data_IF_065431425625
#
_entry.id   IF_065431425625
#
_cell.length_a   1.000
_cell.length_b   1.000
_cell.length_c   1.000
_cell.angle_alpha   90.00
_cell.angle_beta   90.00
_cell.angle_gamma   90.00
#
_symmetry.space_group_name_H-M   'P 1'
#
loop_
_entity.id
_entity.type
_entity.pdbx_description
1 polymer ?
#
# COMPACT_ATOMS: atom_id res chain seq x y z
N UNK A 1 -26.12 7.86 45.48
CA UNK A 1 -25.02 7.66 44.47
C UNK A 1 -25.27 6.50 43.99
N UNK A 2 -25.62 6.38 42.58
CA UNK A 2 -26.15 5.59 41.97
C UNK A 2 -24.76 5.00 41.15
N UNK A 3 -24.62 3.59 41.62
CA UNK A 3 -23.73 3.09 40.53
C UNK A 3 -24.21 2.35 39.41
N UNK A 4 -23.78 2.71 37.99
CA UNK A 4 -24.00 2.81 36.68
C UNK A 4 -23.46 1.31 36.83
N UNK A 5 -23.76 0.35 36.81
CA UNK A 5 -24.05 -1.29 35.82
C UNK A 5 -23.65 -1.52 34.83
N UNK A 6 -21.86 -1.27 34.19
CA UNK A 6 -20.99 -1.78 32.77
C UNK A 6 -21.46 -3.07 32.74
N UNK A 7 -22.19 -3.09 31.31
CA UNK A 7 -22.25 -4.24 31.00
C UNK A 7 -20.84 -5.04 30.32
N UNK A 8 -20.40 -5.83 30.52
CA UNK A 8 -19.33 -6.20 30.02
C UNK A 8 -19.92 -7.02 28.89
N UNK A 9 -19.80 -6.80 27.23
CA UNK A 9 -19.54 -7.53 26.78
C UNK A 9 -18.55 -8.27 25.96
N UNK A 10 -18.20 -9.75 26.35
CA UNK A 10 -17.48 -10.84 25.57
C UNK A 10 -17.45 -10.83 24.35
N UNK A 11 -16.39 -10.57 23.70
CA UNK A 11 -16.27 -11.27 22.22
C UNK A 11 -15.83 -12.31 22.20
N UNK A 12 -16.93 -13.41 21.68
CA UNK A 12 -16.01 -14.80 21.93
C UNK A 12 -15.70 -14.99 20.05
N UNK A 13 -14.23 -15.10 20.10
CA UNK A 13 -13.91 -15.40 19.04
C UNK A 13 -13.88 -16.80 18.96
N UNK A 14 -14.56 -17.23 18.14
CA UNK A 14 -15.02 -19.08 17.70
C UNK A 14 -13.57 -19.26 16.61
N UNK A 15 -12.85 -20.12 17.59
CA UNK A 15 -11.47 -20.34 17.10
C UNK A 15 -11.73 -21.94 16.48
N UNK A 16 -12.22 -22.56 15.49
CA UNK A 16 -12.19 -23.84 15.29
C UNK A 16 -11.04 -24.51 14.67
N UNK A 17 -10.48 -25.17 15.98
CA UNK A 17 -9.18 -26.12 15.69
C UNK A 17 -9.29 -26.89 14.58
N UNK A 18 -8.69 -26.91 13.34
CA UNK A 18 -8.28 -27.69 12.16
C UNK A 18 -7.01 -28.15 12.29
N UNK A 19 -6.40 -29.35 12.19
CA UNK A 19 -4.79 -29.84 12.32
C UNK A 19 -3.83 -28.84 11.53
N UNK A 20 -2.85 -28.64 12.55
CA UNK A 20 -1.69 -27.82 11.96
C UNK A 20 -0.82 -28.08 11.20
N UNK A 21 -1.05 -27.90 9.71
CA UNK A 21 -0.17 -27.01 8.81
C UNK A 21 0.21 -25.38 9.16
N UNK A 22 1.76 -25.51 8.94
CA UNK A 22 1.68 -23.99 9.24
C UNK A 22 0.79 -22.81 8.54
N UNK A 23 0.05 -22.35 8.96
CA UNK A 23 -1.04 -21.57 8.85
C UNK A 23 -0.52 -20.20 8.92
N UNK A 24 -0.42 -19.41 8.21
CA UNK A 24 -0.46 -18.19 8.37
C UNK A 24 -2.02 -17.71 9.10
N UNK A 25 -1.92 -16.45 9.78
CA UNK A 25 -2.46 -15.79 10.93
C UNK A 25 -3.59 -14.57 10.15
N UNK A 26 -4.19 -14.34 9.16
CA UNK A 26 -4.68 -13.55 8.43
C UNK A 26 -5.57 -12.55 9.32
N UNK A 27 -5.51 -11.45 9.42
CA UNK A 27 -5.94 -10.23 10.64
C UNK A 27 -6.48 -9.99 9.18
N UNK A 28 -8.10 -9.63 9.25
CA UNK A 28 -8.94 -8.26 8.92
C UNK A 28 -8.57 -6.86 9.83
N UNK A 29 -7.93 -5.94 8.82
CA UNK A 29 -7.89 -4.83 9.71
C UNK A 29 -8.41 -3.26 9.03
N UNK A 30 -9.73 -3.75 7.98
CA UNK A 30 -10.39 -2.74 7.15
C UNK A 30 -11.40 -1.80 8.11
N UNK A 31 -11.92 -2.56 9.52
CA UNK A 31 -12.12 -1.73 10.62
C UNK A 31 -11.52 -0.85 11.61
N UNK A 32 -10.16 -1.30 11.57
CA UNK A 32 -9.49 -0.82 12.16
C UNK A 32 -8.25 0.87 11.93
N UNK A 33 -7.72 1.41 12.55
CA UNK A 33 -6.67 2.44 12.19
C UNK A 33 -5.29 1.69 11.84
N UNK A 34 -5.70 1.44 10.66
CA UNK A 34 -4.04 1.07 9.86
C UNK A 34 -3.84 1.24 8.56
N UNK A 35 -2.96 2.10 8.47
CA UNK A 35 -3.08 3.15 7.11
C UNK A 35 -1.52 2.69 6.91
N UNK A 36 -1.26 2.60 5.45
CA UNK A 36 0.17 2.96 4.75
C UNK A 36 0.01 3.92 4.43
N UNK A 37 1.13 4.63 4.21
CA UNK A 37 1.66 5.93 3.67
C UNK A 37 2.65 5.93 2.44
N UNK A 38 2.09 6.04 1.02
CA UNK A 38 3.22 6.39 0.22
C UNK A 38 3.40 7.59 0.48
N UNK A 39 5.02 8.33 0.80
CA UNK A 39 5.84 9.25 0.99
C UNK A 39 6.28 9.09 -0.59
N UNK A 40 6.35 10.21 -1.32
CA UNK A 40 7.19 10.15 -2.56
C UNK A 40 8.82 10.81 -1.81
N UNK A 41 9.70 10.70 -2.62
CA UNK A 41 10.66 11.31 -2.62
C UNK A 41 10.69 13.12 -3.33
N UNK A 42 11.38 13.70 -2.75
CA UNK A 42 11.84 15.29 -3.59
C UNK A 42 12.41 14.58 -4.99
N UNK A 43 13.48 14.08 -5.06
CA UNK A 43 13.54 13.28 -6.44
C UNK A 43 12.81 12.86 -7.57
N UNK A 44 11.47 12.20 -6.94
CA UNK A 44 10.20 11.13 -8.01
C UNK A 44 9.61 12.22 -8.18
N UNK A 45 9.24 13.58 -7.02
CA UNK A 45 8.40 15.07 -7.20
C UNK A 45 8.95 15.67 -8.15
N UNK A 46 10.18 15.46 -8.47
CA UNK A 46 11.08 16.94 -9.02
C UNK A 46 10.93 15.83 -10.90
N UNK A 47 10.96 14.65 -11.06
CA UNK A 47 11.28 13.85 -11.95
C UNK A 47 9.71 14.08 -12.61
N UNK A 48 8.59 13.83 -11.33
CA UNK A 48 7.06 13.86 -11.88
C UNK A 48 6.60 15.82 -12.54
N UNK A 49 7.24 15.86 -11.79
CA UNK A 49 7.10 18.00 -12.49
C UNK A 49 7.53 17.95 -13.45
N UNK A 50 9.19 17.85 -14.01
CA UNK A 50 9.63 17.51 -15.14
C UNK A 50 8.99 17.00 -16.40
N UNK A 51 8.40 16.09 -16.06
CA UNK A 51 7.73 14.96 -17.17
C UNK A 51 6.18 15.68 -17.00
N UNK A 52 5.54 16.49 -16.11
CA UNK A 52 4.09 16.88 -16.16
C UNK A 52 3.29 15.41 -15.33
N UNK A 53 3.71 14.58 -14.50
CA UNK A 53 3.02 13.63 -14.29
C UNK A 53 2.13 14.45 -13.05
N UNK A 54 1.11 13.76 -12.92
CA UNK A 54 0.43 13.73 -11.78
C UNK A 54 -0.12 12.42 -11.36
N UNK A 55 -0.31 12.31 -9.81
CA UNK A 55 -0.64 11.35 -9.10
C UNK A 55 -2.11 11.66 -8.34
N UNK A 56 -3.04 10.95 -8.57
CA UNK A 56 -4.05 11.19 -8.17
C UNK A 56 -4.73 10.02 -7.57
N UNK A 57 -5.21 9.81 -6.03
CA UNK A 57 -5.59 8.76 -5.63
C UNK A 57 -7.12 8.40 -5.69
N UNK A 58 -7.20 7.35 -5.80
CA UNK A 58 -8.78 6.72 -6.36
C UNK A 58 -8.93 5.70 -5.30
N UNK A 59 -10.36 4.85 -5.34
CA UNK A 59 -10.76 4.17 -4.68
C UNK A 59 -11.00 4.63 -3.23
N UNK A 60 -10.07 3.44 -2.23
CA UNK A 60 -9.73 3.86 -0.58
C UNK A 60 -8.68 4.85 -0.63
N UNK A 61 -8.15 4.74 -1.66
CA UNK A 61 -6.85 6.02 -1.35
C UNK A 61 -7.26 7.50 -0.96
N UNK A 62 -6.58 7.90 -0.36
CA UNK A 62 -6.47 9.97 -0.01
C UNK A 62 -5.51 10.35 -0.02
N UNK A 63 -5.27 11.41 -0.65
CA UNK A 63 -4.22 12.65 -0.23
C UNK A 63 -4.08 12.94 1.29
N UNK A 64 -2.69 13.09 2.07
CA UNK A 64 -3.15 13.58 3.27
C UNK A 64 -3.04 14.87 3.14
N UNK A 65 -3.83 15.60 4.10
CA UNK A 65 -3.93 16.85 4.20
C UNK A 65 -2.36 17.69 4.57
N UNK A 66 -2.27 18.67 3.83
CA UNK A 66 -1.33 19.22 4.35
C UNK A 66 -0.14 19.33 3.67
N UNK A 67 -0.23 18.27 2.41
CA UNK A 67 0.84 17.52 2.39
C UNK A 67 0.48 17.04 0.31
N UNK A 68 1.96 17.57 0.00
CA UNK A 68 1.45 17.23 -1.83
C UNK A 68 2.65 15.86 -2.08
N UNK A 69 3.24 15.15 -1.30
CA UNK A 69 3.77 14.04 -1.35
C UNK A 69 3.38 13.01 -1.20
N UNK A 70 2.34 12.62 -0.07
CA UNK A 70 1.92 12.03 0.79
C UNK A 70 0.49 11.14 0.56
N UNK A 71 0.70 10.04 0.41
CA UNK A 71 -1.02 9.38 -0.12
C UNK A 71 -0.90 8.26 0.74
N UNK A 72 -2.35 8.14 1.44
CA UNK A 72 -3.11 7.18 2.85
C UNK A 72 -3.45 6.06 1.92
N UNK A 73 -3.10 5.11 1.66
CA UNK A 73 -3.59 3.78 1.77
C UNK A 73 -3.98 2.76 2.51
N UNK A 74 -5.03 2.81 3.21
CA UNK A 74 -6.04 1.86 4.22
C UNK A 74 -5.44 0.60 4.07
N UNK A 75 -4.72 -0.24 4.93
CA UNK A 75 -4.41 -1.65 5.03
C UNK A 75 -5.76 -2.50 5.47
N UNK A 76 -6.28 -3.20 4.36
CA UNK A 76 -7.27 -4.10 4.67
C UNK A 76 -7.30 -5.07 5.27
N UNK A 77 -5.71 -5.98 5.46
CA UNK A 77 -5.49 -7.24 5.89
C UNK A 77 -4.38 -6.99 5.78
N UNK A 78 -3.93 -7.84 7.10
CA UNK A 78 -2.36 -8.39 7.61
C UNK A 78 -2.04 -9.97 7.38
N UNK A 79 -0.96 -10.58 6.99
CA UNK A 79 -0.88 -12.25 7.36
C UNK A 79 0.15 -12.47 8.49
N UNK A 80 0.12 -13.14 9.44
CA UNK A 80 1.51 -13.21 10.37
C UNK A 80 1.48 -14.56 10.29
N UNK A 81 3.01 -14.71 10.04
CA UNK A 81 3.43 -16.24 9.90
C UNK A 81 3.80 -17.16 11.76
N UNK A 82 3.47 -18.05 12.06
CA UNK A 82 3.59 -18.61 13.50
C UNK A 82 4.61 -19.38 13.40
N UNK A 83 5.44 -19.90 11.81
CA UNK A 83 6.56 -20.82 12.33
C UNK A 83 7.79 -20.19 11.76
N UNK A 84 8.66 -20.95 13.29
CA UNK A 84 9.93 -19.84 13.50
C UNK A 84 10.29 -18.53 14.53
N UNK A 85 8.50 -18.64 14.96
CA UNK A 85 8.64 -17.50 15.47
C UNK A 85 7.33 -16.12 15.22
N UNK A 86 6.73 -14.90 15.68
CA UNK A 86 5.77 -14.32 15.15
C UNK A 86 6.02 -13.81 14.21
N UNK A 87 5.76 -13.25 12.91
CA UNK A 87 7.01 -12.75 12.13
C UNK A 87 5.31 -12.08 11.06
N UNK A 88 5.35 -11.13 10.27
CA UNK A 88 4.56 -10.27 9.32
C UNK A 88 5.07 -11.23 7.94
N UNK A 89 4.25 -11.82 7.41
CA UNK A 89 4.53 -12.16 6.34
C UNK A 89 4.09 -11.26 4.69
N UNK A 90 2.99 -10.58 5.07
CA UNK A 90 2.31 -9.57 3.76
C UNK A 90 1.54 -8.69 4.68
N UNK A 91 1.32 -7.73 3.71
CA UNK A 91 -0.01 -6.97 3.99
C UNK A 91 -0.95 -6.27 3.31
N UNK A 92 -1.86 -6.36 2.94
CA UNK A 92 -2.80 -5.36 1.56
C UNK A 92 -3.73 -3.97 2.13
N UNK A 93 -3.28 -3.20 0.88
CA UNK A 93 -4.64 -2.28 1.09
C UNK A 93 -5.29 -2.48 0.19
N UNK A 94 -6.61 -3.27 -0.11
CA UNK A 94 -6.90 -3.69 -0.85
C UNK A 94 -7.80 -2.44 -1.24
N UNK A 95 -8.79 -2.01 -2.93
CA UNK A 95 -9.86 -0.78 -2.76
C UNK A 95 -9.03 0.14 -2.67
N UNK A 96 -7.83 0.51 -2.42
CA UNK A 96 -6.68 1.23 -2.75
C UNK A 96 -6.27 1.68 -4.08
N UNK A 97 -5.66 2.92 -4.47
CA UNK A 97 -5.31 2.57 -5.99
C UNK A 97 -4.86 4.29 -5.87
N UNK A 98 -3.96 4.45 -6.99
CA UNK A 98 -2.57 5.59 -7.23
C UNK A 98 -2.84 5.38 -8.77
N UNK A 99 -3.83 6.84 -9.37
CA UNK A 99 -3.58 6.62 -10.66
C UNK A 99 -2.07 8.02 -10.92
N UNK A 100 -0.94 7.33 -11.83
CA UNK A 100 -0.13 8.27 -12.37
C UNK A 100 -0.16 8.24 -13.97
N UNK A 101 -0.04 9.95 -13.76
CA UNK A 101 -0.93 10.26 -15.78
C UNK A 101 -0.26 11.56 -15.45
N UNK A 102 0.20 11.89 -16.94
CA UNK A 102 0.17 12.96 -17.88
C UNK A 102 -0.65 13.19 -19.14
N UNK A 103 -1.12 14.81 -19.31
CA UNK A 103 -1.71 15.18 -20.43
C UNK A 103 -0.23 15.25 -21.44
N UNK A 104 -0.07 14.29 -22.20
CA UNK A 104 0.77 15.08 -23.37
C UNK A 104 0.76 15.73 -24.06
N UNK A 105 1.94 16.63 -24.14
CA UNK A 105 1.99 18.07 -24.51
C UNK A 105 1.72 18.35 -26.03
N UNK A 106 2.35 17.50 -26.86
CA UNK A 106 1.95 17.24 -28.54
C UNK A 106 0.86 16.83 -28.75
N UNK A 107 0.21 16.07 -28.24
CA UNK A 107 -1.53 15.24 -28.32
C UNK A 107 -2.49 15.70 -27.96
N UNK A 108 -2.25 16.33 -26.72
CA UNK A 108 -3.39 16.36 -25.65
C UNK A 108 -3.98 15.42 -25.17
N UNK A 109 -3.55 13.99 -25.09
CA UNK A 109 -4.28 12.73 -24.86
C UNK A 109 -3.37 12.23 -23.01
N UNK A 110 -4.41 12.28 -22.43
CA UNK A 110 -4.06 11.34 -21.28
C UNK A 110 -3.31 9.97 -21.58
N UNK A 111 -2.32 9.92 -20.68
CA UNK A 111 -1.43 8.53 -20.76
C UNK A 111 -0.90 8.55 -19.28
N UNK A 112 -0.72 7.28 -18.87
CA UNK A 112 -0.31 7.02 -17.85
C UNK A 112 -0.31 5.33 -17.41
N UNK A 113 -0.26 4.97 -15.96
CA UNK A 113 -1.18 3.60 -15.31
C UNK A 113 -1.73 3.71 -13.98
N UNK A 114 -2.39 3.35 -13.84
CA UNK A 114 -3.05 3.52 -12.58
C UNK A 114 -2.45 1.66 -11.88
N UNK A 115 -1.95 2.10 -10.69
CA UNK A 115 -1.71 1.10 -9.73
C UNK A 115 -2.40 0.54 -8.99
N UNK A 116 -3.07 -0.26 -7.87
CA UNK A 116 -4.01 -0.64 -7.61
C UNK A 116 -3.65 -2.42 -6.48
N UNK A 117 -4.76 -2.03 -5.63
CA UNK A 117 -4.92 -3.58 -4.92
C UNK A 117 -3.61 -4.18 -4.29
N UNK A 118 -2.51 -2.76 -3.68
CA UNK A 118 -1.45 -2.99 -3.21
C UNK A 118 -1.30 -4.43 -2.28
N UNK A 119 -0.33 -5.19 -2.33
CA UNK A 119 0.07 -6.21 -1.55
C UNK A 119 1.91 -5.73 -1.06
N UNK A 120 2.13 -6.23 0.08
CA UNK A 120 3.28 -6.06 0.48
C UNK A 120 3.96 -7.72 0.16
N UNK A 121 5.16 -7.80 0.09
CA UNK A 121 6.05 -9.15 -0.14
C UNK A 121 7.24 -9.30 0.35
N UNK A 122 6.66 -9.14 1.89
CA UNK A 122 8.00 -9.22 2.66
C UNK A 122 9.20 -10.19 2.48
N UNK A 123 8.93 -11.10 1.84
CA UNK A 123 9.60 -12.42 1.67
C UNK A 123 10.47 -12.05 0.64
N UNK A 124 9.74 -11.33 -0.82
CA UNK A 124 10.98 -10.95 -2.14
C UNK A 124 10.85 -9.50 -1.94
N UNK A 125 10.46 -8.85 -0.76
CA UNK A 125 10.78 -7.21 -0.50
C UNK A 125 10.48 -6.44 -2.00
N UNK A 126 9.11 -6.56 -1.57
CA UNK A 126 8.32 -6.28 -2.81
C UNK A 126 7.10 -5.71 -2.81
N UNK A 127 7.06 -4.62 -3.40
CA UNK A 127 5.73 -3.92 -3.80
C UNK A 127 4.83 -4.64 -4.95
N UNK A 128 3.81 -5.40 -4.38
CA UNK A 128 3.13 -6.01 -5.97
C UNK A 128 1.55 -4.90 -5.61
N UNK A 129 1.34 -4.53 -7.35
CA UNK A 129 -0.09 -4.02 -7.58
C UNK A 129 -0.41 -4.54 -8.80
N UNK A 130 -2.10 -4.50 -8.79
CA UNK A 130 -3.15 -4.24 -10.19
C UNK A 130 -2.59 -3.11 -11.41
N UNK A 131 -1.60 -3.58 -12.63
CA UNK A 131 -1.22 -2.50 -13.18
C UNK A 131 -1.92 -2.37 -14.47
N UNK A 132 -2.70 -1.01 -14.68
CA UNK A 132 -3.50 -1.35 -15.54
C UNK A 132 -3.05 0.45 -16.63
N UNK A 133 -2.60 0.13 -17.92
CA UNK A 133 -1.93 1.60 -18.27
C UNK A 133 -3.08 2.02 -18.69
N UNK A 134 -3.98 3.01 -19.26
CA UNK A 134 -4.83 3.80 -19.78
C UNK A 134 -4.84 3.07 -20.83
N UNK A 135 -6.58 2.90 -21.24
CA UNK A 135 -7.18 2.44 -22.23
C UNK A 135 -6.70 0.46 -22.47
N UNK A 136 -5.67 0.14 -21.33
CA UNK A 136 -5.24 -1.65 -21.71
C UNK A 136 -5.67 -2.38 -20.83
N UNK A 137 -5.22 -3.32 -20.65
CA UNK A 137 -6.21 -4.55 -19.87
C UNK A 137 -5.04 -4.34 -18.37
N UNK A 138 -5.70 -4.79 -17.31
CA UNK A 138 -4.69 -5.51 -16.24
C UNK A 138 -4.21 -6.15 -15.87
N UNK A 139 -3.11 -6.23 -15.55
CA UNK A 139 -2.16 -6.91 -15.03
C UNK A 139 -2.54 -6.87 -13.35
N UNK A 140 -2.76 -8.59 -13.09
CA UNK A 140 -2.90 -8.65 -11.65
C UNK A 140 -1.55 -9.06 -10.89
N UNK A 141 -1.43 -8.10 -9.59
CA UNK A 141 -0.36 -8.49 -8.45
C UNK A 141 0.75 -8.27 -9.48
N UNK A 142 0.95 -7.43 -10.42
CA UNK A 142 2.74 -7.34 -11.04
C UNK A 142 3.40 -6.59 -10.11
N UNK A 143 4.86 -6.82 -9.82
CA UNK A 143 5.98 -6.41 -9.08
C UNK A 143 6.20 -5.19 -9.42
N UNK A 144 6.23 -3.68 -8.15
CA UNK A 144 6.22 -2.20 -8.81
C UNK A 144 7.34 -2.13 -8.15
N UNK A 145 7.54 -2.01 -6.96
CA UNK A 145 8.75 -1.67 -6.36
C UNK A 145 10.06 -2.79 -5.91
N UNK A 146 11.04 -2.37 -5.18
CA UNK A 146 11.70 -3.16 -4.69
C UNK A 146 11.93 -1.87 -3.67
N UNK A 147 12.02 -3.22 -2.69
CA UNK A 147 12.28 -2.11 -1.12
C UNK A 147 13.19 -2.06 -0.36
N UNK A 148 14.00 -1.73 0.64
CA UNK A 148 15.17 -2.08 1.87
C UNK A 148 13.54 -1.57 3.25
N UNK A 149 13.99 -2.41 4.34
CA UNK A 149 13.08 -2.45 5.62
C UNK A 149 14.24 -1.39 6.34
N UNK A 150 14.10 0.04 6.49
CA UNK A 150 14.64 1.15 7.20
C UNK A 150 14.40 0.94 8.44
N UNK A 151 13.33 0.53 9.20
CA UNK A 151 13.22 0.13 10.70
C UNK A 151 12.37 -1.32 10.83
N UNK A 152 12.70 -2.00 11.40
CA UNK A 152 12.42 -3.53 11.33
C UNK A 152 11.10 -3.56 12.53
N UNK A 153 9.72 -4.44 12.38
CA UNK A 153 8.99 -4.46 12.68
C UNK A 153 8.91 -4.90 14.16
N UNK A 154 8.27 -3.57 15.00
CA UNK A 154 8.27 -3.43 16.51
C UNK A 154 6.85 -4.01 16.84
N UNK A 155 6.61 -5.22 16.69
CA UNK A 155 5.06 -6.09 16.77
C UNK A 155 5.14 -5.58 18.88
N UNK A 156 4.52 -4.57 18.82
CA UNK A 156 4.54 -4.44 20.12
C UNK A 156 2.91 -5.22 20.76
N UNK A 157 3.19 -6.24 21.67
CA UNK A 157 2.11 -6.87 21.82
C UNK A 157 1.87 -6.43 23.60
N UNK A 158 0.62 -6.14 24.33
CA UNK A 158 0.42 -5.81 25.09
C UNK A 158 -1.18 -6.86 25.45
N UNK A 159 -1.01 -7.31 26.68
CA UNK A 159 -2.34 -8.26 26.96
C UNK A 159 -3.20 -7.38 27.51
N UNK A 160 -4.71 -6.79 28.00
CA UNK A 160 -5.65 -7.87 27.01
C UNK A 160 -5.36 -7.86 25.68
N UNK A 161 -5.50 -6.69 25.32
CA UNK A 161 -5.60 -6.26 23.85
C UNK A 161 -5.19 -5.05 23.12
N UNK A 162 -3.35 -4.99 22.84
CA UNK A 162 -3.15 -4.00 21.94
C UNK A 162 -2.39 -4.99 21.27
N UNK A 163 -1.95 -4.64 19.78
CA UNK A 163 -1.11 -4.94 18.84
C UNK A 163 -1.18 -3.74 18.26
N UNK A 164 0.22 -3.05 18.15
CA UNK A 164 0.84 -2.08 17.41
C UNK A 164 1.86 -2.47 16.80
N UNK A 165 1.63 -1.65 15.67
CA UNK A 165 2.64 -2.01 14.41
C UNK A 165 3.18 -1.16 13.82
N UNK A 166 4.38 -0.78 13.99
CA UNK A 166 4.91 0.47 13.26
C UNK A 166 5.83 -0.19 12.59
N UNK A 167 6.12 -0.16 11.01
CA UNK A 167 6.91 -0.30 9.73
C UNK A 167 7.50 0.71 9.01
N UNK A 168 8.34 0.80 8.49
CA UNK A 168 9.02 2.10 7.46
C UNK A 168 10.24 1.38 6.68
N UNK A 169 9.43 1.25 5.02
CA UNK A 169 9.93 0.60 4.14
C UNK A 169 10.81 2.03 2.93
N UNK A 170 11.75 1.94 2.60
CA UNK A 170 12.62 3.06 1.67
C UNK A 170 13.16 2.05 1.09
N UNK A 171 14.19 3.12 0.22
CA UNK A 171 15.03 2.92 -1.14
C UNK A 171 13.79 2.27 -2.49
N UNK A 172 12.63 2.69 -2.31
CA UNK A 172 11.80 2.33 -3.09
C UNK A 172 12.25 2.62 -4.37
N UNK A 173 12.26 1.17 -5.08
CA UNK A 173 12.97 1.40 -6.80
C UNK A 173 11.76 0.95 -7.89
N UNK A 174 11.64 1.13 -8.71
CA UNK A 174 11.12 0.86 -9.85
C UNK A 174 11.39 -0.31 -10.48
N UNK A 175 10.37 -1.51 -10.34
CA UNK A 175 10.73 -2.89 -11.30
C UNK A 175 10.93 -2.41 -12.69
N UNK A 176 10.02 -2.18 -13.01
CA UNK A 176 9.37 -2.23 -14.63
C UNK A 176 9.57 -0.57 -14.54
N UNK A 177 10.90 -0.10 -15.06
CA UNK A 177 10.60 1.19 -15.61
C UNK A 177 10.87 1.36 -16.87
N UNK A 178 10.79 0.84 -17.83
CA UNK A 178 10.38 0.99 -19.87
C UNK A 178 8.97 0.76 -19.46
N UNK A 179 8.09 -0.64 -18.92
CA UNK A 179 6.70 -0.28 -18.91
C UNK A 179 6.22 0.72 -18.44
N UNK A 180 6.73 1.47 -17.33
CA UNK A 180 5.95 2.07 -16.79
C UNK A 180 6.35 3.87 -17.80
N UNK A 181 7.87 4.17 -18.24
CA UNK A 181 8.10 4.90 -19.14
C UNK A 181 7.07 4.92 -20.62
N UNK A 182 7.28 3.77 -20.92
CA UNK A 182 6.00 3.51 -21.96
C UNK A 182 4.53 3.66 -21.81
N UNK A 183 4.01 3.65 -20.66
CA UNK A 183 2.67 4.37 -19.91
C UNK A 183 2.41 5.51 -20.28
N UNK A 184 3.36 6.13 -19.61
CA UNK A 184 3.47 7.68 -19.71
C UNK A 184 3.68 8.35 -20.81
N UNK A 185 4.09 7.73 -21.68
CA UNK A 185 4.74 8.16 -23.08
C UNK A 185 5.99 9.13 -22.81
N UNK A 186 6.93 8.53 -22.20
CA UNK A 186 8.89 8.98 -22.01
C UNK A 186 9.54 8.43 -22.93
N UNK A 187 9.97 9.18 -23.63
CA UNK A 187 11.36 8.33 -23.98
C UNK A 187 12.47 7.23 -23.31
N UNK A 188 12.27 6.03 -23.99
CA UNK A 188 13.02 5.12 -23.03
C UNK A 188 14.49 5.23 -23.28
N UNK A 189 14.86 6.00 -24.10
CA UNK A 189 16.74 6.23 -23.87
C UNK A 189 16.39 7.41 -22.77
N UNK A 190 15.73 8.18 -21.86
CA UNK A 190 15.49 9.26 -21.38
C UNK A 190 15.43 7.99 -19.52
N UNK A 191 14.38 7.61 -20.11
CA UNK A 191 14.08 6.67 -18.58
C UNK A 191 14.98 5.87 -18.62
N UNK A 192 15.87 5.11 -19.11
CA UNK A 192 16.94 4.10 -18.53
C UNK A 192 17.72 4.49 -18.15
N UNK A 193 18.44 5.92 -18.26
CA UNK A 193 19.47 6.50 -17.78
C UNK A 193 18.74 7.29 -16.25
N UNK A 194 17.97 7.73 -16.49
CA UNK A 194 17.03 8.77 -15.24
C UNK A 194 16.34 7.78 -13.80
N UNK A 195 15.69 6.88 -14.63
CA UNK A 195 14.79 6.23 -13.55
C UNK A 195 15.48 5.73 -12.35
N UNK A 196 16.32 4.49 -12.87
CA UNK A 196 16.67 3.51 -12.16
C UNK A 196 17.54 4.42 -10.84
N UNK A 197 18.05 5.96 -10.91
CA UNK A 197 18.92 6.07 -10.18
C UNK A 197 17.56 6.87 -9.23
N UNK A 198 16.37 6.60 -9.32
CA UNK A 198 15.66 7.94 -8.09
C UNK A 198 14.83 6.40 -6.96
N UNK A 199 15.22 7.51 -6.04
CA UNK A 199 14.40 6.53 -4.82
C UNK A 199 13.29 6.90 -5.10
N UNK A 200 11.87 6.26 -5.33
CA UNK A 200 10.29 6.48 -5.07
C UNK A 200 10.31 7.20 -3.48
N UNK A 201 10.87 6.66 -2.56
CA UNK A 201 10.74 7.41 -1.43
C UNK A 201 10.27 6.15 -0.26
N UNK A 202 9.34 6.64 0.52
CA UNK A 202 9.55 5.59 2.07
C UNK A 202 8.04 5.06 1.82
N UNK A 203 7.31 3.68 2.73
CA UNK A 203 6.14 3.60 2.87
C UNK A 203 6.26 3.38 4.16
N UNK A 204 5.46 3.94 4.80
CA UNK A 204 5.27 4.19 6.70
C UNK A 204 3.80 3.48 6.50
N UNK A 205 3.76 2.41 7.60
CA UNK A 205 2.95 1.47 7.70
C UNK A 205 2.63 1.54 9.27
N UNK A 206 1.35 2.18 9.52
CA UNK A 206 0.64 2.30 10.98
C UNK A 206 -0.10 1.55 11.34
N UNK A 207 -0.78 0.58 12.24
CA UNK A 207 -1.50 -0.30 12.32
C UNK A 207 -1.82 -0.55 13.82
N UNK A 208 -2.95 0.36 14.42
CA UNK A 208 -3.06 0.33 15.49
C UNK A 208 -4.61 -0.91 15.65
N UNK A 209 -5.14 -1.00 17.28
CA UNK A 209 -6.01 -1.43 17.75
C UNK A 209 -7.18 -0.63 17.53
N UNK A 210 -7.14 0.60 17.25
CA UNK A 210 -8.66 2.00 17.18
C UNK A 210 -9.46 1.10 16.14
N UNK A 211 -10.98 1.62 16.26
CA UNK A 211 -11.48 1.78 15.05
C UNK A 211 -11.43 2.91 14.50
N UNK A 212 -11.82 2.78 13.25
CA UNK A 212 -12.26 4.02 12.69
C UNK A 212 -13.39 4.10 12.51
N UNK A 213 -13.95 5.60 12.41
CA UNK A 213 -15.27 5.86 12.46
C UNK A 213 -16.15 5.19 11.71
N UNK A 214 -15.45 4.83 10.63
CA UNK A 214 -16.38 3.62 9.18
C UNK A 214 -15.12 2.58 8.86
N UNK A 215 -15.85 1.72 8.57
CA UNK A 215 -14.88 0.50 7.81
C UNK A 215 -14.27 0.96 6.42
N UNK A 216 -13.27 0.82 5.71
CA UNK A 216 -12.72 0.93 4.48
C UNK A 216 -13.23 -0.47 4.05
N UNK A 217 -13.66 -0.33 2.40
CA UNK A 217 -14.18 -1.24 1.52
C UNK A 217 -13.02 -2.12 1.35
N UNK A 218 -13.50 -4.02 1.54
CA UNK A 218 -12.61 -4.70 1.04
C UNK A 218 -12.82 -4.99 -0.47
N UNK A 219 -13.50 -4.30 -0.90
CA UNK A 219 -14.28 -4.56 -2.46
C UNK A 219 -12.29 -4.33 -3.02
N UNK A 220 -12.01 -5.16 -4.29
CA UNK A 220 -11.07 -4.71 -5.38
C UNK A 220 -11.42 -3.36 -6.00
N UNK A 221 -10.16 -2.71 -6.08
CA UNK A 221 -10.40 -1.42 -7.41
C UNK A 221 -10.11 -1.63 -8.65
N UNK A 222 -10.83 -1.31 -9.41
CA UNK A 222 -11.14 -1.73 -10.91
C UNK A 222 -11.32 -0.58 -11.51
N UNK A 223 -10.23 -0.03 -12.39
CA UNK A 223 -10.45 1.34 -13.51
C UNK A 223 -11.30 0.95 -14.12
N UNK A 224 -11.93 2.42 -14.04
CA UNK A 224 -12.79 2.30 -15.70
C UNK A 224 -12.16 2.50 -16.96
N UNK A 225 -12.44 1.90 -17.59
CA UNK A 225 -11.89 1.48 -19.00
C UNK A 225 -12.18 2.62 -19.96
#
# INVERSE_FOLDING_TARGET
MTFATVRSISIAAAVAVSAFSAQALTIPTAALEANSYQVFSEAALDSYALFGVAITPLGNATAVAGTTDTFSLPVTSISIGLTGGIKIQNGAAKGSALEISRVDPKTGVKKGLTIANFTIDFEKSQVLADTTVIGGATQAQAPVYNFVKLQELALKYKFPLSISLKEQLGDLRLIDVLGTADALGISRDLASVVIPEIDFGVINIDIGVAFRPKAVSTKAYVPAN
#
